data_IF_593850406610
#
_entry.id   IF_593850406610
#
_cell.length_a   1.000
_cell.length_b   1.000
_cell.length_c   1.000
_cell.angle_alpha   90.00
_cell.angle_beta   90.00
_cell.angle_gamma   90.00
#
_symmetry.space_group_name_H-M   'P 1'
#
loop_
_entity.id
_entity.type
_entity.pdbx_description
1 polymer ?
#
# COMPACT_ATOMS: atom_id res chain seq x y z
N UNK A 1 -59.48 19.92 -3.91
CA UNK A 1 -58.64 19.95 -2.67
C UNK A 1 -57.85 18.76 -2.50
N UNK A 2 -56.61 18.58 -3.08
CA UNK A 2 -55.70 17.47 -2.69
C UNK A 2 -55.27 17.35 -1.24
N UNK A 3 -55.27 16.67 0.07
CA UNK A 3 -54.66 17.34 1.16
C UNK A 3 -53.55 16.45 0.87
N UNK A 4 -52.42 16.74 0.72
CA UNK A 4 -51.16 16.63 0.38
C UNK A 4 -50.95 16.05 1.91
N UNK A 5 -51.23 14.54 2.22
CA UNK A 5 -50.62 14.31 3.41
C UNK A 5 -48.93 14.01 3.60
N UNK A 6 -48.68 15.49 4.54
CA UNK A 6 -46.90 15.26 4.29
C UNK A 6 -46.90 13.91 5.69
N UNK A 7 -46.20 12.98 5.54
CA UNK A 7 -46.04 11.56 5.96
C UNK A 7 -44.60 12.09 6.68
N UNK A 8 -44.53 12.83 7.71
CA UNK A 8 -43.28 13.57 8.46
C UNK A 8 -42.44 11.62 8.62
N UNK A 9 -42.09 11.15 7.86
CA UNK A 9 -41.22 9.69 7.90
C UNK A 9 -40.17 10.53 9.50
N UNK A 10 -40.61 9.47 10.41
CA UNK A 10 -39.54 9.72 11.42
C UNK A 10 -38.43 8.97 11.28
N UNK A 11 -37.15 9.55 11.61
CA UNK A 11 -35.99 8.24 11.38
C UNK A 11 -35.76 6.97 12.33
N UNK A 12 -37.23 7.26 13.59
CA UNK A 12 -37.21 6.08 14.55
C UNK A 12 -37.99 5.01 13.82
N UNK A 13 -38.77 5.06 12.25
CA UNK A 13 -39.76 4.48 11.94
C UNK A 13 -39.09 3.33 10.94
N UNK A 14 -37.48 4.04 10.83
CA UNK A 14 -36.60 3.25 9.37
C UNK A 14 -36.57 1.47 10.46
N UNK A 15 -36.75 1.19 9.43
CA UNK A 15 -36.40 -0.27 9.54
C UNK A 15 -34.34 -0.41 10.07
N UNK A 16 -34.21 -1.08 11.23
CA UNK A 16 -32.76 -1.88 11.46
C UNK A 16 -31.65 -1.81 10.75
N UNK A 17 -31.97 -2.51 9.59
CA UNK A 17 -30.98 -2.70 8.45
C UNK A 17 -30.67 -0.89 7.90
N UNK A 18 -31.65 -0.17 7.69
CA UNK A 18 -31.48 1.21 7.38
C UNK A 18 -30.67 1.75 7.85
N UNK A 19 -30.88 1.50 9.15
CA UNK A 19 -30.39 2.84 9.97
C UNK A 19 -28.96 2.28 10.71
N UNK A 20 -28.77 1.08 10.23
CA UNK A 20 -27.00 0.28 10.40
C UNK A 20 -26.50 0.95 8.92
N UNK A 21 -27.17 0.91 7.70
CA UNK A 21 -26.74 1.23 6.52
C UNK A 21 -25.97 2.88 6.53
N UNK A 22 -27.06 3.50 7.32
CA UNK A 22 -26.79 5.54 7.76
C UNK A 22 -25.77 5.26 8.81
N UNK A 23 -25.45 4.26 9.33
CA UNK A 23 -24.41 4.60 10.30
C UNK A 23 -23.02 4.06 10.27
N UNK A 24 -23.12 3.24 9.29
CA UNK A 24 -21.69 2.90 8.40
C UNK A 24 -21.88 4.32 7.22
N UNK A 25 -22.02 4.93 7.20
CA UNK A 25 -21.62 6.27 6.36
C UNK A 25 -21.49 7.59 7.23
N UNK A 26 -21.70 7.37 8.44
CA UNK A 26 -21.18 8.47 9.58
C UNK A 26 -19.43 8.22 9.97
N UNK A 27 -18.87 9.33 10.29
CA UNK A 27 -17.76 8.66 11.38
C UNK A 27 -17.90 7.87 12.84
N UNK A 28 -17.46 7.35 12.87
CA UNK A 28 -17.77 5.63 13.85
C UNK A 28 -17.63 6.69 15.49
N UNK A 29 -16.80 7.64 15.46
CA UNK A 29 -16.83 8.61 16.47
C UNK A 29 -17.80 8.99 17.17
N UNK A 30 -18.40 9.91 16.12
CA UNK A 30 -19.37 10.77 15.79
C UNK A 30 -20.50 9.87 16.12
N UNK A 31 -21.15 8.47 15.31
CA UNK A 31 -22.02 7.80 15.95
C UNK A 31 -21.94 7.49 17.15
N UNK A 32 -20.55 7.00 17.97
CA UNK A 32 -20.42 6.60 19.34
C UNK A 32 -21.13 7.66 20.54
N UNK A 33 -20.63 9.23 20.16
CA UNK A 33 -20.87 10.05 21.11
C UNK A 33 -22.07 10.29 20.55
N UNK A 34 -22.89 10.73 19.52
CA UNK A 34 -24.38 11.37 19.72
C UNK A 34 -25.65 10.46 19.40
N UNK A 35 -25.14 9.40 19.04
CA UNK A 35 -26.34 8.23 19.38
C UNK A 35 -26.42 7.08 20.51
N UNK A 36 -24.79 6.60 20.85
CA UNK A 36 -24.66 6.03 22.33
C UNK A 36 -25.51 6.57 23.21
N UNK A 37 -26.88 5.84 24.26
CA UNK A 37 -27.46 6.65 25.39
C UNK A 37 -28.71 7.15 24.53
N UNK A 38 -28.74 7.53 23.90
CA UNK A 38 -29.87 8.22 23.03
C UNK A 38 -31.26 8.12 23.38
N UNK A 39 -31.40 6.23 23.37
CA UNK A 39 -32.50 5.78 23.41
C UNK A 39 -31.91 4.20 23.19
N UNK A 40 -32.72 2.79 23.77
CA UNK A 40 -32.65 1.59 23.40
C UNK A 40 -32.31 1.17 22.28
N UNK A 41 -32.90 1.41 21.46
CA UNK A 41 -33.06 1.06 20.27
C UNK A 41 -31.15 1.50 18.86
N UNK A 42 -31.25 3.18 19.12
CA UNK A 42 -29.56 3.24 19.15
C UNK A 42 -28.66 2.33 19.54
N UNK A 43 -28.58 2.73 21.13
CA UNK A 43 -27.75 2.02 21.66
C UNK A 43 -27.21 0.25 21.53
N UNK A 44 -28.09 -0.26 21.17
CA UNK A 44 -28.26 -1.45 20.93
C UNK A 44 -27.39 -1.57 19.69
N UNK A 45 -28.07 -1.12 18.57
CA UNK A 45 -27.28 -1.00 17.27
C UNK A 45 -26.12 -0.33 17.56
N UNK A 46 -25.98 0.67 17.64
CA UNK A 46 -24.25 1.41 17.67
C UNK A 46 -23.67 0.34 18.61
N UNK A 47 -23.49 -0.27 19.26
CA UNK A 47 -22.90 -1.48 20.44
C UNK A 47 -23.41 -3.10 19.70
N UNK A 48 -23.62 -2.71 18.81
CA UNK A 48 -24.17 -4.59 18.11
C UNK A 48 -22.73 -5.03 17.84
N UNK A 49 -22.52 -6.56 18.06
CA UNK A 49 -21.13 -7.23 18.16
C UNK A 49 -20.81 -7.08 16.06
N UNK A 50 -21.65 -7.11 15.55
CA UNK A 50 -21.33 -6.82 13.99
C UNK A 50 -20.95 -5.58 13.26
N UNK A 51 -21.78 -4.60 14.20
CA UNK A 51 -21.39 -3.23 13.29
C UNK A 51 -19.74 -2.90 14.44
N UNK A 52 -19.52 -2.59 15.16
CA UNK A 52 -18.28 -2.73 16.30
C UNK A 52 -17.12 -3.93 15.95
N UNK A 53 -17.35 -4.91 15.25
CA UNK A 53 -16.54 -5.69 14.70
C UNK A 53 -15.13 -4.81 14.00
N UNK A 54 -15.52 -3.93 13.13
CA UNK A 54 -14.04 -3.33 12.62
C UNK A 54 -14.15 -1.82 13.31
N UNK A 55 -13.20 -1.61 14.21
CA UNK A 55 -13.24 0.09 15.02
C UNK A 55 -12.43 0.82 14.43
N UNK A 56 -12.70 1.92 13.86
CA UNK A 56 -11.94 2.92 13.17
C UNK A 56 -12.08 4.30 14.07
N UNK A 57 -11.37 4.37 14.10
CA UNK A 57 -10.80 5.58 15.29
C UNK A 57 -10.29 6.97 14.92
N UNK A 58 -10.12 6.39 13.48
CA UNK A 58 -9.69 7.94 12.81
C UNK A 58 -11.03 9.32 12.95
N UNK A 59 -10.00 10.42 12.69
CA UNK A 59 -11.11 11.60 12.23
C UNK A 59 -10.96 12.01 10.96
N UNK A 60 -12.30 11.78 9.62
CA UNK A 60 -12.09 12.21 8.73
C UNK A 60 -12.06 13.40 7.77
N UNK A 61 -11.81 14.36 9.11
CA UNK A 61 -12.12 15.90 8.74
C UNK A 61 -10.92 16.81 9.04
N UNK A 62 -9.54 16.46 9.14
CA UNK A 62 -8.81 17.21 9.60
C UNK A 62 -7.34 17.34 8.36
N UNK A 63 -7.57 18.11 7.34
CA UNK A 63 -6.72 18.07 6.30
C UNK A 63 -5.56 18.71 7.10
N UNK A 64 -5.52 19.33 7.91
CA UNK A 64 -4.61 19.96 8.94
C UNK A 64 -4.01 19.47 10.08
N UNK A 65 -4.05 17.66 10.27
CA UNK A 65 -4.01 16.76 11.22
C UNK A 65 -4.35 17.31 12.79
N UNK A 66 -5.03 18.39 12.90
CA UNK A 66 -4.80 18.81 14.44
C UNK A 66 -6.43 18.49 14.64
N UNK A 67 -6.49 17.85 15.72
CA UNK A 67 -7.66 16.77 16.59
C UNK A 67 -8.02 18.51 17.48
N UNK A 68 -9.31 19.23 17.05
CA UNK A 68 -9.98 19.90 17.50
C UNK A 68 -10.51 19.27 19.40
N UNK A 69 -10.40 20.49 20.22
CA UNK A 69 -11.01 20.80 21.37
C UNK A 69 -12.09 19.75 21.81
N UNK A 70 -13.43 19.88 20.90
CA UNK A 70 -14.37 18.70 20.70
C UNK A 70 -14.47 17.46 20.29
N UNK A 71 -13.37 17.10 19.39
CA UNK A 71 -12.84 15.62 19.84
C UNK A 71 -12.05 15.07 20.45
N UNK A 72 -11.05 15.97 21.26
CA UNK A 72 -10.53 15.08 22.54
C UNK A 72 -11.45 14.98 23.53
N UNK A 73 -12.93 15.76 23.46
CA UNK A 73 -13.56 15.21 24.40
C UNK A 73 -14.90 14.20 24.09
N UNK A 74 -15.04 14.15 22.91
CA UNK A 74 -15.56 12.83 22.09
C UNK A 74 -14.54 11.64 22.74
N UNK A 75 -13.39 11.73 22.32
CA UNK A 75 -12.65 10.51 22.34
C UNK A 75 -12.18 10.31 23.84
N UNK A 76 -12.51 11.06 24.70
CA UNK A 76 -12.22 10.59 26.16
C UNK A 76 -13.81 9.78 26.52
N UNK A 77 -14.91 10.24 26.25
CA UNK A 77 -15.69 9.75 26.68
C UNK A 77 -16.07 8.41 25.35
N UNK A 78 -15.71 8.18 24.73
CA UNK A 78 -15.35 6.75 24.15
C UNK A 78 -14.64 6.26 25.19
N UNK A 79 -13.09 6.12 24.98
CA UNK A 79 -12.37 5.43 26.05
C UNK A 79 -12.54 5.15 27.07
N UNK A 80 -13.90 6.03 27.87
CA UNK A 80 -13.67 5.97 29.42
C UNK A 80 -15.19 4.82 29.69
N UNK A 81 -15.89 5.38 28.54
CA UNK A 81 -17.41 4.66 28.99
C UNK A 81 -18.06 3.79 27.85
N UNK A 82 -16.93 3.72 26.37
CA UNK A 82 -18.09 2.90 25.30
C UNK A 82 -16.81 1.57 25.26
N UNK A 83 -15.85 2.19 24.86
CA UNK A 83 -14.48 0.90 24.42
C UNK A 83 -14.42 0.00 25.37
N UNK A 84 -14.28 0.00 26.65
CA UNK A 84 -14.58 -0.89 27.83
C UNK A 84 -15.82 -2.23 27.94
N UNK A 85 -16.71 -1.48 27.11
CA UNK A 85 -17.99 -2.32 26.81
C UNK A 85 -17.64 -3.20 25.67
N UNK A 86 -16.95 -2.73 24.55
CA UNK A 86 -17.31 -3.56 23.20
C UNK A 86 -15.89 -4.23 22.67
N UNK A 87 -14.86 -3.84 23.77
CA UNK A 87 -13.53 -4.73 23.27
C UNK A 87 -13.23 -6.04 23.10
N UNK A 88 -13.82 -6.61 24.00
CA UNK A 88 -14.05 -8.20 23.29
C UNK A 88 -14.97 -8.79 22.07
N UNK A 89 -15.54 -7.68 21.32
CA UNK A 89 -16.21 -7.86 20.12
C UNK A 89 -15.33 -7.42 19.32
N UNK A 90 -13.97 -6.61 19.05
CA UNK A 90 -13.43 -6.17 18.33
C UNK A 90 -12.16 -7.01 17.85
N UNK A 91 -12.34 -7.01 16.30
CA UNK A 91 -11.66 -8.05 15.74
C UNK A 91 -10.70 -7.02 14.36
N UNK A 92 -11.20 -5.92 13.72
CA UNK A 92 -10.18 -5.08 13.68
C UNK A 92 -9.91 -3.88 14.13
N UNK A 93 -8.79 -2.90 14.53
CA UNK A 93 -8.96 -2.01 15.34
C UNK A 93 -7.90 -0.62 13.91
N UNK A 94 -8.43 0.33 13.77
CA UNK A 94 -7.45 1.12 13.40
C UNK A 94 -7.54 2.48 14.59
N UNK A 95 -6.63 2.83 14.82
CA UNK A 95 -5.73 3.93 15.85
C UNK A 95 -4.69 4.79 15.28
N UNK A 96 -5.60 5.90 15.60
CA UNK A 96 -4.33 7.03 15.30
C UNK A 96 -3.33 7.37 16.34
N UNK A 97 -2.73 7.50 16.67
CA UNK A 97 -1.05 7.90 17.02
C UNK A 97 -2.01 8.89 18.81
N UNK A 98 -2.80 9.71 18.51
CA UNK A 98 -3.32 10.68 19.71
C UNK A 98 -3.65 9.80 20.59
N UNK A 99 -4.30 8.24 19.98
CA UNK A 99 -5.55 7.83 20.68
C UNK A 99 -4.69 6.32 21.20
N UNK A 100 -3.21 6.31 20.96
CA UNK A 100 -2.77 4.95 21.98
C UNK A 100 -2.92 5.10 23.32
N UNK A 101 -2.78 6.09 23.79
CA UNK A 101 -2.81 5.95 25.35
C UNK A 101 -4.14 5.33 25.91
N UNK A 102 -5.48 5.66 25.24
CA UNK A 102 -6.45 5.02 25.82
C UNK A 102 -6.50 3.85 25.52
N UNK A 103 -6.24 3.03 24.39
CA UNK A 103 -6.34 2.08 23.51
C UNK A 103 -4.96 0.60 24.58
N UNK A 104 -4.12 0.83 24.85
CA UNK A 104 -2.75 0.44 25.39
C UNK A 104 -3.17 -0.13 26.66
N UNK A 105 -4.25 0.09 27.42
CA UNK A 105 -4.62 -0.51 28.77
C UNK A 105 -5.56 -1.23 29.32
N UNK A 106 -6.48 -1.38 27.14
CA UNK A 106 -7.26 -2.63 27.21
C UNK A 106 -7.10 -3.49 26.76
N UNK A 107 -7.58 -4.87 27.12
CA UNK A 107 -7.11 -6.14 26.57
C UNK A 107 -8.11 -6.35 25.61
N UNK A 108 -7.52 -6.74 24.16
CA UNK A 108 -8.52 -7.30 22.89
C UNK A 108 -8.66 -8.77 22.78
N UNK A 109 -9.37 -9.77 23.32
CA UNK A 109 -8.70 -10.87 23.27
C UNK A 109 -9.07 -11.73 22.06
N UNK A 110 -9.83 -10.85 20.93
CA UNK A 110 -10.07 -11.17 19.17
C UNK A 110 -9.76 -10.39 18.39
N UNK A 111 -8.78 -9.50 18.94
CA UNK A 111 -7.94 -8.48 18.03
C UNK A 111 -7.28 -9.21 16.80
N UNK A 112 -7.37 -9.76 15.80
CA UNK A 112 -6.79 -9.85 14.87
C UNK A 112 -5.92 -9.08 13.90
N UNK A 113 -6.41 -7.53 13.36
CA UNK A 113 -5.97 -6.68 12.75
C UNK A 113 -5.83 -5.47 13.14
N UNK A 114 -4.50 -4.77 13.33
CA UNK A 114 -4.38 -3.54 14.31
C UNK A 114 -3.66 -2.66 12.86
N UNK A 115 -4.48 -1.72 13.08
CA UNK A 115 -3.58 0.19 12.32
C UNK A 115 -3.40 1.11 12.71
N UNK A 116 -2.16 1.10 12.77
CA UNK A 116 -1.59 2.32 13.20
C UNK A 116 -1.30 3.51 12.77
N UNK A 117 -1.94 4.39 12.54
CA UNK A 117 -1.68 5.99 11.75
C UNK A 117 -1.43 7.07 12.25
N UNK A 118 -0.57 7.44 11.76
CA UNK A 118 -0.08 8.76 11.59
C UNK A 118 1.40 8.66 13.30
N UNK A 119 2.23 7.58 12.95
CA UNK A 119 2.46 7.66 14.46
C UNK A 119 4.11 8.25 14.02
N UNK A 120 4.68 8.82 15.17
CA UNK A 120 6.05 9.43 15.47
C UNK A 120 6.77 7.83 15.38
N UNK A 121 8.05 7.93 14.83
CA UNK A 121 8.76 6.58 15.15
C UNK A 121 9.01 6.24 16.55
N UNK A 122 9.61 7.51 17.07
CA UNK A 122 10.15 7.12 18.55
C UNK A 122 9.63 6.89 19.32
N UNK A 123 8.35 7.21 19.69
CA UNK A 123 7.01 6.79 20.31
C UNK A 123 6.56 5.49 19.71
N UNK A 124 6.73 5.43 18.40
CA UNK A 124 6.09 4.14 17.99
C UNK A 124 7.03 2.89 18.93
N UNK A 125 8.24 3.04 18.57
CA UNK A 125 9.59 2.25 19.31
C UNK A 125 9.40 2.15 20.54
N UNK A 126 8.44 3.01 21.37
CA UNK A 126 8.41 2.47 22.86
C UNK A 126 7.37 1.56 23.13
N UNK A 127 6.44 1.84 22.31
CA UNK A 127 5.25 0.93 22.50
C UNK A 127 5.70 -0.50 21.71
N UNK A 128 6.76 -0.89 20.73
CA UNK A 128 7.04 -1.92 20.38
C UNK A 128 8.16 -2.54 21.22
N UNK A 129 9.14 -1.87 21.85
CA UNK A 129 9.95 -2.44 22.75
C UNK A 129 9.91 -2.60 24.27
N UNK A 130 8.76 -1.63 24.58
CA UNK A 130 8.36 -1.81 26.25
C UNK A 130 6.94 -3.40 26.71
N UNK A 131 6.92 -3.57 27.60
CA UNK A 131 5.68 -4.34 27.84
C UNK A 131 4.66 -3.80 27.53
N UNK A 132 4.03 -3.35 26.44
CA UNK A 132 2.85 -3.02 26.45
C UNK A 132 1.86 -3.63 26.03
N UNK A 133 0.65 -3.08 25.64
CA UNK A 133 -0.48 -3.99 24.96
C UNK A 133 -0.63 -4.34 23.43
N UNK A 134 0.55 -3.30 22.52
CA UNK A 134 0.68 -3.09 21.33
C UNK A 134 1.83 -4.49 21.39
N UNK A 135 3.01 -4.47 22.27
CA UNK A 135 3.99 -5.58 22.10
C UNK A 135 3.41 -6.90 22.15
N UNK A 136 2.07 -7.13 23.22
CA UNK A 136 1.90 -8.31 23.47
C UNK A 136 0.59 -8.72 22.42
N UNK A 137 0.08 -7.88 21.97
CA UNK A 137 -0.95 -7.85 21.04
C UNK A 137 -0.26 -8.61 19.32
N UNK A 138 1.26 -7.68 19.17
CA UNK A 138 1.86 -7.84 18.34
C UNK A 138 2.66 -9.60 18.17
N UNK A 139 3.24 -10.07 19.20
CA UNK A 139 4.22 -11.18 19.73
C UNK A 139 2.85 -11.68 19.76
N UNK A 140 1.53 -12.02 20.05
CA UNK A 140 0.56 -13.10 20.18
C UNK A 140 -0.55 -13.75 19.58
N UNK A 141 -1.04 -12.72 18.83
CA UNK A 141 -2.16 -12.56 18.00
C UNK A 141 -2.54 -11.84 17.05
N UNK A 142 -1.87 -10.79 16.45
CA UNK A 142 -2.11 -10.05 15.32
C UNK A 142 -1.35 -10.49 13.88
N UNK A 143 -2.55 -10.62 13.29
CA UNK A 143 -2.29 -11.67 11.71
C UNK A 143 -1.95 -10.24 10.82
N UNK A 144 -2.92 -9.33 10.51
CA UNK A 144 -2.57 -8.19 9.51
C UNK A 144 -1.90 -6.94 10.58
N UNK A 145 -1.35 -6.71 9.75
CA UNK A 145 -0.80 -5.22 10.44
C UNK A 145 -0.66 -4.14 9.61
N UNK A 146 -1.18 -2.93 9.52
CA UNK A 146 -1.07 -1.76 8.82
C UNK A 146 -0.28 -0.42 10.00
N UNK A 147 0.75 -0.33 9.27
CA UNK A 147 1.50 0.51 10.18
C UNK A 147 1.78 2.31 9.28
N UNK A 148 1.79 3.27 9.69
CA UNK A 148 1.95 4.25 8.95
C UNK A 148 2.30 5.00 9.60
N UNK A 149 3.85 5.97 9.38
CA UNK A 149 4.73 6.38 9.89
C UNK A 149 4.59 7.71 9.64
N UNK A 150 4.93 8.97 10.39
CA UNK A 150 5.08 10.10 9.30
C UNK A 150 6.83 10.19 9.83
N UNK A 151 7.41 10.51 8.65
CA UNK A 151 8.63 10.15 8.88
C UNK A 151 9.74 11.03 9.95
N UNK A 152 10.54 8.96 9.87
CA UNK A 152 12.01 9.93 10.70
C UNK A 152 12.87 8.88 10.34
N UNK A 153 14.50 9.47 10.41
CA UNK A 153 15.80 9.13 9.81
C UNK A 153 15.65 7.15 9.92
N UNK A 154 14.62 6.97 11.22
CA UNK A 154 15.34 5.62 11.83
C UNK A 154 14.36 4.51 11.22
N UNK A 155 13.41 5.07 10.75
CA UNK A 155 11.98 3.78 10.32
C UNK A 155 12.83 2.45 9.86
N UNK A 156 13.41 2.03 9.36
CA UNK A 156 13.97 0.72 9.16
C UNK A 156 14.30 0.06 10.59
N UNK A 157 14.35 0.58 11.34
CA UNK A 157 14.79 -0.15 12.55
C UNK A 157 13.51 -0.64 13.08
N UNK A 158 12.51 0.17 12.83
CA UNK A 158 10.65 -0.34 13.39
C UNK A 158 10.37 -1.23 12.48
N UNK A 159 10.60 -1.06 11.08
CA UNK A 159 10.16 -2.53 9.96
C UNK A 159 10.77 -3.61 10.71
N UNK A 160 12.21 -3.83 11.06
CA UNK A 160 12.86 -4.92 11.17
C UNK A 160 12.06 -5.20 12.81
N UNK A 161 12.06 -4.56 13.37
CA UNK A 161 11.73 -4.98 14.90
C UNK A 161 10.14 -5.96 14.88
N UNK A 162 9.07 -4.81 14.01
CA UNK A 162 7.62 -5.64 13.70
C UNK A 162 8.06 -6.91 13.51
N UNK A 163 8.97 -7.15 12.11
CA UNK A 163 9.26 -8.59 11.39
C UNK A 163 9.37 -9.51 12.68
N UNK A 164 10.75 -8.71 13.42
CA UNK A 164 10.77 -10.05 14.20
C UNK A 164 9.96 -10.54 15.69
N UNK A 165 9.07 -9.28 16.34
CA UNK A 165 8.45 -9.82 17.22
C UNK A 165 6.90 -10.39 16.31
N UNK A 166 6.66 -10.15 15.18
CA UNK A 166 5.41 -10.68 14.51
C UNK A 166 5.38 -11.71 13.93
N UNK A 167 5.72 -12.98 15.15
CA UNK A 167 5.56 -14.48 15.06
C UNK A 167 4.42 -15.50 14.27
N UNK A 168 3.39 -14.06 14.20
CA UNK A 168 1.96 -14.69 14.04
C UNK A 168 1.53 -14.01 12.31
N UNK A 169 2.19 -12.88 12.34
CA UNK A 169 1.86 -11.86 11.04
C UNK A 169 1.81 -12.85 9.55
N UNK A 170 0.62 -12.57 9.13
CA UNK A 170 0.33 -12.88 7.95
C UNK A 170 0.49 -11.76 6.85
N UNK A 171 0.13 -10.34 6.81
CA UNK A 171 0.04 -9.47 6.09
C UNK A 171 0.53 -8.46 6.45
N UNK A 172 1.66 -7.63 6.40
CA UNK A 172 2.34 -6.45 6.87
C UNK A 172 2.11 -5.31 5.58
N UNK A 173 1.75 -4.12 5.71
CA UNK A 173 1.62 -3.05 5.31
C UNK A 173 2.36 -1.53 6.33
N UNK A 174 3.76 -1.97 5.68
CA UNK A 174 4.43 -0.58 6.31
C UNK A 174 4.60 1.04 5.24
N UNK A 175 4.10 2.22 5.61
CA UNK A 175 4.10 3.28 4.81
C UNK A 175 4.89 4.20 5.51
N UNK A 176 5.96 4.43 5.12
CA UNK A 176 6.71 5.70 6.16
C UNK A 176 6.31 6.85 4.97
N UNK A 177 6.17 7.64 5.52
CA UNK A 177 6.10 9.09 4.96
C UNK A 177 7.13 9.88 4.37
N UNK A 178 7.81 9.51 3.50
CA UNK A 178 9.14 10.29 3.28
C UNK A 178 8.86 11.65 2.95
N UNK A 179 9.89 12.47 3.42
CA UNK A 179 9.99 14.08 3.13
C UNK A 179 11.33 14.21 1.86
N UNK A 180 10.89 15.16 0.70
CA UNK A 180 12.10 15.15 -0.01
C UNK A 180 13.57 15.29 0.20
N UNK A 181 14.00 15.62 1.42
CA UNK A 181 14.90 15.84 1.83
C UNK A 181 15.75 15.04 1.70
N UNK A 182 15.66 14.04 2.32
CA UNK A 182 16.07 12.43 2.37
C UNK A 182 16.42 11.12 1.45
N UNK A 183 16.55 11.95 0.66
CA UNK A 183 16.64 11.24 -1.23
C UNK A 183 17.71 10.27 -0.88
N UNK A 184 18.02 9.25 -1.20
CA UNK A 184 19.30 8.65 -1.45
C UNK A 184 20.39 7.67 -0.11
N UNK A 185 19.47 7.65 1.11
CA UNK A 185 19.51 6.99 2.36
C UNK A 185 18.85 5.64 2.03
N UNK A 186 19.15 4.40 2.26
CA UNK A 186 18.53 3.34 2.15
C UNK A 186 18.00 3.08 3.49
N UNK A 187 16.56 2.58 3.23
CA UNK A 187 15.69 2.49 4.54
C UNK A 187 16.04 1.28 5.15
N UNK A 188 16.83 0.37 4.94
CA UNK A 188 17.40 -0.55 5.87
C UNK A 188 18.79 -0.56 6.08
N UNK A 189 18.90 -0.93 7.45
CA UNK A 189 20.53 -1.14 7.54
C UNK A 189 20.47 -2.77 7.73
N UNK A 190 21.63 -3.77 6.74
CA UNK A 190 21.88 -4.88 6.92
C UNK A 190 22.22 -5.66 8.55
N UNK A 191 21.03 -6.01 9.50
CA UNK A 191 21.38 -6.88 9.95
C UNK A 191 20.68 -7.98 10.01
N UNK A 192 21.61 -9.18 10.28
CA UNK A 192 21.03 -10.69 10.10
C UNK A 192 20.13 -10.58 11.24
N UNK A 193 18.64 -10.22 10.73
CA UNK A 193 17.58 -10.94 12.01
C UNK A 193 17.14 -11.94 11.43
N UNK A 194 16.47 -12.52 12.30
CA UNK A 194 15.50 -13.68 12.36
C UNK A 194 14.12 -13.02 11.82
N UNK A 195 13.43 -13.18 10.46
CA UNK A 195 12.66 -13.20 9.47
C UNK A 195 11.76 -13.23 9.92
N UNK A 196 10.11 -12.75 10.03
CA UNK A 196 9.03 -14.03 10.33
C UNK A 196 8.70 -14.70 9.27
N UNK A 197 8.87 -16.03 9.81
CA UNK A 197 8.55 -17.78 8.72
C UNK A 197 6.66 -17.54 7.79
N UNK A 198 6.02 -16.80 9.09
CA UNK A 198 4.69 -16.63 8.03
C UNK A 198 3.98 -15.77 7.20
N UNK A 199 5.43 -14.73 7.04
CA UNK A 199 4.40 -13.52 6.70
C UNK A 199 4.40 -14.16 4.95
N UNK A 200 2.93 -13.67 4.49
CA UNK A 200 2.94 -14.06 3.13
C UNK A 200 2.18 -12.98 2.33
N UNK A 201 2.15 -11.77 2.73
CA UNK A 201 1.96 -10.36 2.22
C UNK A 201 2.36 -9.18 2.67
N UNK A 202 3.22 -9.09 1.84
CA UNK A 202 4.17 -7.37 2.04
C UNK A 202 3.83 -6.21 1.16
N UNK A 203 3.56 -5.00 1.64
CA UNK A 203 3.34 -4.00 1.01
C UNK A 203 3.92 -3.27 1.86
N UNK A 204 4.84 -1.78 1.33
CA UNK A 204 5.60 -1.16 1.68
C UNK A 204 6.12 0.03 0.68
N UNK A 205 6.59 1.08 1.48
CA UNK A 205 7.59 1.86 0.82
C UNK A 205 8.38 1.69 1.06
N UNK A 206 10.11 1.61 -0.09
CA UNK A 206 11.21 1.92 0.30
C UNK A 206 11.91 3.74 -0.31
N UNK A 207 13.04 3.77 -0.34
CA UNK A 207 13.75 5.00 -0.54
C UNK A 207 14.40 4.64 -2.10
N UNK A 208 15.24 3.58 -1.81
CA UNK A 208 15.96 3.59 -2.69
C UNK A 208 15.97 1.70 -3.35
N UNK A 209 16.71 1.82 -4.72
CA UNK A 209 16.30 -0.01 -5.58
C UNK A 209 17.08 -1.35 -4.01
N UNK A 210 18.16 -0.60 -3.13
CA UNK A 210 18.76 -1.67 -2.73
C UNK A 210 18.11 -2.13 -1.92
N UNK A 211 16.87 -1.17 -1.36
CA UNK A 211 15.89 -1.92 0.00
C UNK A 211 15.46 -2.91 -1.06
N UNK A 212 14.60 -2.55 -1.90
CA UNK A 212 14.15 -3.39 -2.44
C UNK A 212 14.91 -5.04 -2.99
N UNK A 213 16.16 -5.24 -3.58
CA UNK A 213 16.95 -6.19 -3.45
C UNK A 213 16.93 -7.12 -1.88
N UNK A 214 16.93 -6.04 -1.06
CA UNK A 214 17.17 -6.79 0.62
C UNK A 214 16.17 -7.62 0.49
N UNK A 215 14.77 -7.03 0.34
CA UNK A 215 13.37 -7.74 0.66
C UNK A 215 13.11 -8.66 -0.54
N UNK A 216 14.19 -9.28 -1.36
CA UNK A 216 14.31 -10.36 -2.09
C UNK A 216 15.50 -11.39 -1.78
N UNK A 217 16.05 -10.88 -0.69
CA UNK A 217 17.07 -11.86 -0.53
C UNK A 217 17.03 -13.28 0.02
N UNK A 218 15.78 -13.62 -0.27
CA UNK A 218 15.28 -15.09 0.53
C UNK A 218 14.97 -15.61 1.86
N UNK A 219 14.97 -14.13 2.49
CA UNK A 219 15.03 -14.39 4.18
C UNK A 219 13.08 -14.63 4.29
N UNK A 220 11.98 -13.85 3.46
CA UNK A 220 10.88 -13.92 3.46
C UNK A 220 10.45 -14.88 2.86
N UNK A 221 10.79 -16.62 2.61
CA UNK A 221 10.04 -17.24 1.82
C UNK A 221 8.56 -17.68 1.95
N UNK A 222 8.32 -17.69 2.64
CA UNK A 222 6.76 -17.46 2.79
C UNK A 222 5.78 -16.45 1.97
N UNK A 223 6.54 -15.79 1.49
CA UNK A 223 5.98 -14.50 0.69
C UNK A 223 5.24 -14.61 -0.24
N UNK A 224 4.53 -14.57 -0.99
CA UNK A 224 3.45 -14.59 -2.15
C UNK A 224 3.36 -13.61 -2.82
N UNK A 225 3.10 -12.35 -1.67
CA UNK A 225 2.26 -11.16 -2.27
C UNK A 225 3.57 -9.76 -2.02
N UNK A 226 4.41 -9.81 -2.72
CA UNK A 226 4.78 -8.14 -2.06
C UNK A 226 5.02 -7.27 -3.45
N UNK A 227 4.44 -5.57 -3.00
CA UNK A 227 3.82 -4.95 -3.90
C UNK A 227 4.88 -3.28 -2.80
N UNK A 228 5.65 -3.21 -3.80
CA UNK A 228 6.62 -1.92 -3.77
C UNK A 228 6.65 -0.94 -4.05
N UNK A 229 6.44 0.54 -3.44
CA UNK A 229 6.83 1.64 -3.47
C UNK A 229 7.92 2.04 -3.95
N UNK A 230 8.78 2.64 -4.77
CA UNK A 230 10.02 3.22 -5.05
C UNK A 230 9.97 4.53 -4.64
N UNK A 231 10.68 5.41 -4.19
CA UNK A 231 10.83 6.59 -4.38
C UNK A 231 12.07 7.05 -5.49
N UNK A 232 12.85 6.09 -5.23
CA UNK A 232 13.45 6.31 -7.37
C UNK A 232 14.57 5.01 -6.81
N UNK A 233 14.74 5.47 -8.06
CA UNK A 233 15.52 3.76 -8.89
C UNK A 233 16.66 4.61 -9.36
N UNK A 234 17.71 4.88 -8.32
CA UNK A 234 19.36 5.83 -8.83
C UNK A 234 20.04 4.23 -8.92
N UNK A 235 21.38 4.65 -9.44
CA UNK A 235 22.98 4.00 -9.97
C UNK A 235 23.38 4.10 -8.61
N UNK A 236 23.16 3.52 -7.51
CA UNK A 236 24.31 2.99 -6.47
C UNK A 236 24.65 1.75 -6.78
N UNK A 237 25.70 1.45 -5.98
CA UNK A 237 26.52 0.58 -6.75
C UNK A 237 26.49 -1.09 -6.19
N UNK A 238 25.01 -1.47 -5.82
CA UNK A 238 25.28 -2.66 -5.61
C UNK A 238 25.06 -4.07 -6.59
N UNK A 239 25.86 -4.65 -6.56
CA UNK A 239 25.76 -5.86 -7.88
C UNK A 239 24.71 -6.64 -7.29
N UNK A 240 23.47 -6.95 -7.84
CA UNK A 240 22.36 -7.93 -7.86
C UNK A 240 23.06 -9.59 -7.26
N UNK A 241 22.85 -9.87 -6.37
CA UNK A 241 23.32 -11.31 -6.65
C UNK A 241 21.69 -11.82 -6.44
N UNK A 242 21.43 -11.95 -7.80
CA UNK A 242 20.29 -12.89 -8.09
C UNK A 242 19.91 -14.16 -7.76
N UNK A 243 20.90 -14.93 -6.85
CA UNK A 243 20.93 -16.46 -6.88
C UNK A 243 20.02 -16.59 -5.74
N UNK A 244 19.51 -16.13 -4.96
CA UNK A 244 18.72 -16.08 -3.82
C UNK A 244 16.91 -15.74 -4.29
N UNK A 245 16.46 -16.33 -4.61
CA UNK A 245 14.81 -16.97 -4.70
C UNK A 245 13.86 -16.69 -3.95
N UNK A 246 12.22 -15.82 -4.22
CA UNK A 246 11.60 -16.07 -3.07
C UNK A 246 10.47 -17.12 -3.92
N UNK A 247 10.56 -18.54 -3.63
CA UNK A 247 10.01 -19.60 -4.96
C UNK A 247 8.16 -19.56 -4.30
N UNK A 248 7.55 -18.97 -3.33
CA UNK A 248 6.50 -18.97 -3.51
C UNK A 248 5.81 -17.56 -3.80
N UNK A 249 6.39 -16.34 -4.45
CA UNK A 249 6.39 -14.93 -4.86
C UNK A 249 5.01 -15.34 -6.27
N UNK A 250 3.98 -14.71 -5.93
CA UNK A 250 2.76 -14.85 -7.12
C UNK A 250 2.46 -14.01 -7.71
N UNK A 251 2.97 -12.58 -6.76
CA UNK A 251 2.24 -11.42 -7.28
C UNK A 251 3.34 -10.30 -7.01
N UNK A 252 3.98 -9.57 -7.35
CA UNK A 252 5.12 -8.46 -8.05
C UNK A 252 4.25 -7.18 -8.04
N UNK A 253 4.54 -6.32 -7.71
CA UNK A 253 3.89 -5.07 -8.16
C UNK A 253 5.45 -3.83 -8.19
N UNK A 254 6.08 -3.25 -8.52
CA UNK A 254 6.88 -2.54 -8.61
C UNK A 254 6.28 -0.66 -8.91
N UNK A 255 5.90 -0.16 -8.43
CA UNK A 255 6.07 1.95 -8.55
C UNK A 255 6.99 2.41 -7.60
N UNK A 256 7.58 3.15 -9.16
CA UNK A 256 8.12 4.36 -9.01
C UNK A 256 7.89 5.73 -9.69
N UNK A 257 7.55 6.40 -9.09
CA UNK A 257 7.06 8.16 -9.41
C UNK A 257 8.55 9.15 -10.00
N UNK A 258 9.54 8.74 -9.50
CA UNK A 258 10.54 9.10 -10.40
C UNK A 258 11.38 8.59 -11.71
N UNK A 259 11.92 10.02 -11.91
CA UNK A 259 12.50 9.15 -13.40
C UNK A 259 13.94 8.68 -13.36
N UNK A 260 13.81 7.21 -13.91
CA UNK A 260 15.28 6.18 -13.45
C UNK A 260 15.51 6.10 -15.30
N UNK A 261 17.04 6.05 -14.78
CA UNK A 261 17.81 5.77 -16.37
C UNK A 261 18.20 4.49 -15.94
N UNK A 262 18.10 3.74 -14.86
CA UNK A 262 18.93 2.10 -14.87
C UNK A 262 17.47 1.26 -15.37
N UNK A 263 16.72 1.56 -16.15
CA UNK A 263 16.10 0.47 -16.34
C UNK A 263 16.35 -1.18 -16.98
N UNK A 264 17.08 -1.24 -18.04
CA UNK A 264 17.59 -2.29 -18.93
C UNK A 264 18.43 -2.95 -17.01
N UNK A 265 19.15 -2.07 -16.76
CA UNK A 265 20.19 -2.95 -15.59
C UNK A 265 19.88 -3.09 -14.41
N UNK A 266 18.45 -2.57 -14.22
CA UNK A 266 18.30 -2.98 -12.57
C UNK A 266 16.57 -3.37 -12.69
N UNK A 267 15.49 -2.85 -13.30
CA UNK A 267 14.50 -3.25 -13.31
C UNK A 267 14.21 -4.61 -14.32
N UNK A 268 14.61 -4.82 -15.28
CA UNK A 268 14.65 -5.69 -16.34
C UNK A 268 15.93 -6.87 -15.37
N UNK A 269 16.81 -6.56 -14.88
CA UNK A 269 17.42 -8.14 -14.58
C UNK A 269 16.84 -8.46 -13.06
N UNK A 270 16.21 -7.70 -12.44
CA UNK A 270 15.02 -8.02 -11.19
C UNK A 270 14.20 -8.99 -11.93
N UNK A 271 13.67 -8.62 -12.65
CA UNK A 271 12.17 -9.16 -13.49
C UNK A 271 12.54 -10.85 -14.00
N UNK A 272 13.31 -10.90 -14.93
CA UNK A 272 13.82 -11.61 -15.41
C UNK A 272 13.90 -13.36 -14.57
N UNK A 273 14.90 -13.15 -13.39
CA UNK A 273 14.91 -13.95 -12.77
C UNK A 273 13.14 -14.99 -12.01
N UNK A 274 12.47 -13.54 -11.66
CA UNK A 274 10.83 -14.05 -11.27
C UNK A 274 10.17 -14.81 -12.45
N UNK A 275 10.47 -16.40 -12.88
CA UNK A 275 9.78 -16.80 -13.10
C UNK A 275 7.83 -17.59 -12.88
N UNK A 276 7.90 -17.36 -11.77
CA UNK A 276 7.24 -18.03 -11.04
C UNK A 276 5.78 -16.88 -10.36
N UNK A 277 5.68 -15.73 -11.10
CA UNK A 277 5.02 -14.90 -10.97
C UNK A 277 3.89 -15.08 -11.98
N UNK A 278 2.48 -14.53 -11.44
CA UNK A 278 1.56 -14.88 -12.07
C UNK A 278 0.94 -13.42 -12.29
N UNK A 279 1.24 -12.68 -11.24
CA UNK A 279 0.59 -11.32 -11.75
C UNK A 279 1.19 -10.36 -11.27
N UNK A 280 1.69 -9.30 -12.52
CA UNK A 280 3.17 -8.26 -12.55
C UNK A 280 2.52 -7.13 -12.60
N UNK A 281 2.62 -6.09 -11.85
CA UNK A 281 2.43 -4.51 -11.92
C UNK A 281 3.12 -3.64 -11.99
N UNK A 282 3.70 -2.41 -12.97
CA UNK A 282 4.62 -2.13 -12.92
C UNK A 282 3.90 -0.66 -13.36
N UNK A 283 4.59 0.41 -12.52
CA UNK A 283 4.43 1.94 -12.64
C UNK A 283 6.00 2.40 -12.74
N UNK A 284 5.81 2.77 -14.04
CA UNK A 284 7.38 3.55 -14.16
C UNK A 284 7.34 5.02 -14.86
N UNK A 285 8.13 5.71 -14.51
CA UNK A 285 9.08 6.66 -15.29
C UNK A 285 10.36 6.61 -15.56
N UNK A 286 10.48 6.37 -16.93
CA UNK A 286 12.09 5.59 -17.70
C UNK A 286 12.15 6.47 -18.35
N UNK A 287 13.61 6.83 -18.08
CA UNK A 287 15.12 7.49 -19.57
C UNK A 287 15.22 6.17 -19.70
N UNK A 288 15.36 5.51 -21.49
CA UNK A 288 16.11 4.98 -21.50
C UNK A 288 17.17 5.37 -22.87
N UNK A 289 18.90 4.67 -22.42
CA UNK A 289 19.82 5.14 -22.79
C UNK A 289 20.45 3.82 -23.63
N UNK A 290 20.38 4.01 -25.43
CA UNK A 290 21.11 2.73 -25.56
C UNK A 290 22.89 3.39 -25.20
N UNK A 291 23.36 2.25 -26.27
CA UNK A 291 24.82 2.03 -25.79
C UNK A 291 25.25 3.21 -26.84
N UNK A 292 24.71 3.73 -27.52
CA UNK A 292 25.10 5.02 -28.71
C UNK A 292 24.34 6.38 -27.79
N UNK A 293 24.10 6.46 -26.88
CA UNK A 293 23.30 7.80 -26.19
C UNK A 293 22.12 8.02 -27.12
N UNK A 294 21.58 7.36 -28.15
CA UNK A 294 19.70 7.64 -28.53
C UNK A 294 19.05 6.89 -27.38
N UNK A 295 18.35 7.78 -27.02
CA UNK A 295 16.97 7.40 -26.25
C UNK A 295 16.18 6.63 -27.08
N UNK A 296 15.81 5.24 -26.46
CA UNK A 296 14.58 4.80 -26.91
C UNK A 296 13.51 4.48 -25.64
N UNK A 297 12.46 4.39 -26.63
CA UNK A 297 11.19 3.89 -25.60
C UNK A 297 11.30 2.53 -25.46
N UNK A 298 9.88 2.65 -24.83
CA UNK A 298 9.60 1.13 -24.58
C UNK A 298 8.64 0.80 -25.05
N UNK A 299 8.56 0.07 -25.73
CA UNK A 299 7.14 -0.35 -26.99
C UNK A 299 6.62 -1.92 -27.01
N UNK A 300 5.77 -2.73 -27.34
CA UNK A 300 5.01 -3.98 -26.99
C UNK A 300 6.83 -4.69 -27.17
N UNK A 301 7.38 -4.84 -28.41
CA UNK A 301 9.04 -5.26 -28.26
C UNK A 301 9.69 -5.70 -27.60
N UNK A 302 10.12 -4.23 -26.97
CA UNK A 302 11.05 -3.98 -25.91
C UNK A 302 10.41 -5.03 -24.86
N UNK A 303 9.18 -4.24 -24.24
CA UNK A 303 8.66 -4.99 -23.57
C UNK A 303 8.49 -6.33 -23.18
N UNK A 304 8.07 -7.00 -24.42
CA UNK A 304 8.15 -8.25 -24.69
C UNK A 304 9.27 -8.81 -24.24
N UNK A 305 10.40 -9.05 -25.02
CA UNK A 305 11.86 -9.25 -24.90
C UNK A 305 12.57 -9.00 -23.22
N UNK A 306 12.23 -7.89 -23.17
CA UNK A 306 13.21 -7.56 -21.86
C UNK A 306 12.66 -8.36 -20.74
N UNK A 307 11.33 -8.61 -20.23
CA UNK A 307 10.27 -9.04 -19.42
C UNK A 307 9.13 -10.07 -19.51
N UNK A 308 8.42 -10.18 -20.84
CA UNK A 308 7.47 -10.91 -20.95
C UNK A 308 7.60 -12.89 -21.15
N UNK A 309 8.58 -12.33 -22.31
CA UNK A 309 9.32 -13.80 -22.60
C UNK A 309 9.83 -14.98 -21.50
N UNK A 310 10.11 -14.01 -20.11
CA UNK A 310 11.47 -14.56 -19.66
C UNK A 310 9.79 -15.30 -18.34
N UNK A 311 8.97 -14.69 -18.12
CA UNK A 311 7.58 -14.73 -16.70
C UNK A 311 6.50 -15.50 -17.51
N UNK A 312 7.21 -17.17 -17.74
CA UNK A 312 6.24 -18.10 -18.51
C UNK A 312 4.63 -18.17 -18.05
N UNK A 313 4.57 -18.14 -16.68
CA UNK A 313 3.23 -17.75 -15.84
C UNK A 313 2.28 -17.18 -15.42
N UNK A 314 2.71 -15.89 -16.20
CA UNK A 314 1.91 -14.31 -16.21
C UNK A 314 0.72 -14.66 -16.72
N UNK A 315 -0.52 -14.52 -16.19
CA UNK A 315 -1.72 -14.52 -16.34
C UNK A 315 -2.59 -13.13 -15.91
N UNK A 316 -1.60 -11.97 -15.47
CA UNK A 316 -2.22 -10.44 -15.12
C UNK A 316 -1.06 -9.85 -14.98
N UNK A 317 -0.95 -8.77 -15.97
CA UNK A 317 -0.21 -7.89 -16.22
C UNK A 317 -0.66 -6.74 -16.21
N UNK A 318 -0.63 -5.26 -15.01
CA UNK A 318 -0.69 -4.44 -15.37
C UNK A 318 0.40 -3.44 -15.60
N UNK A 319 0.50 -2.28 -16.57
CA UNK A 319 1.90 -1.33 -16.17
C UNK A 319 0.97 0.13 -16.80
N UNK A 320 1.82 1.21 -16.54
CA UNK A 320 1.98 2.21 -16.94
C UNK A 320 3.46 2.59 -16.70
N UNK A 321 3.53 2.87 -17.89
CA UNK A 321 5.43 3.14 -18.08
C UNK A 321 5.22 4.38 -19.26
N UNK A 322 5.91 5.25 -18.74
CA UNK A 322 6.34 6.82 -18.98
C UNK A 322 7.47 6.51 -19.45
N UNK A 323 7.48 6.77 -21.03
CA UNK A 323 9.17 6.90 -21.22
C UNK A 323 9.39 8.40 -21.77
N UNK A 324 10.87 8.61 -21.47
CA UNK A 324 11.14 10.17 -21.58
C UNK A 324 12.19 9.57 -22.69
N UNK A 325 12.35 10.69 -23.85
CA UNK A 325 13.12 10.25 -24.96
C UNK A 325 13.94 11.56 -25.47
N UNK A 326 15.42 11.73 -25.45
CA UNK A 326 15.58 12.84 -26.73
C UNK A 326 15.35 12.93 -28.24
N UNK A 327 15.07 13.83 -28.97
CA UNK A 327 14.41 13.31 -29.86
C UNK A 327 15.76 13.55 -31.27
N UNK A 328 15.37 12.35 -32.04
CA UNK A 328 16.65 12.07 -32.69
C UNK A 328 16.07 12.31 -34.34
N UNK A 329 17.69 12.63 -35.09
CA UNK A 329 17.09 12.76 -36.35
C UNK A 329 15.89 12.40 -37.13
N UNK A 330 15.65 10.51 -36.66
CA UNK A 330 14.74 9.66 -37.12
C UNK A 330 13.11 10.03 -37.06
N UNK A 331 12.96 10.84 -35.98
CA UNK A 331 11.49 11.49 -35.45
C UNK A 331 10.84 10.20 -34.23
N UNK A 332 10.02 10.80 -33.95
CA UNK A 332 9.22 9.76 -32.72
C UNK A 332 8.62 8.66 -33.52
N UNK A 333 8.34 7.70 -32.79
CA UNK A 333 7.35 6.92 -33.33
C UNK A 333 5.39 7.10 -32.91
N UNK A 334 4.73 7.35 -33.92
CA UNK A 334 3.32 7.61 -33.63
C UNK A 334 2.54 6.78 -32.77
N UNK A 335 1.18 7.03 -32.14
CA UNK A 335 0.62 6.47 -31.55
C UNK A 335 0.40 4.80 -32.31
N UNK A 336 0.35 5.36 -33.29
CA UNK A 336 0.13 3.77 -34.49
C UNK A 336 0.94 2.85 -34.28
N UNK A 337 2.17 3.19 -34.68
CA UNK A 337 3.53 2.29 -34.17
C UNK A 337 3.68 1.52 -32.72
N UNK A 338 3.72 2.65 -31.46
CA UNK A 338 3.21 2.04 -30.65
C UNK A 338 2.48 1.16 -30.23
N UNK A 339 1.24 0.97 -30.65
CA UNK A 339 0.18 0.22 -30.64
C UNK A 339 -0.37 -1.10 -31.25
N UNK A 340 0.66 -0.88 -32.38
CA UNK A 340 1.09 -1.96 -33.42
C UNK A 340 2.17 -3.07 -32.95
N UNK A 341 2.71 -2.16 -32.28
CA UNK A 341 3.96 -3.24 -31.72
C UNK A 341 3.62 -4.30 -30.87
N UNK A 342 2.50 -3.87 -29.91
CA UNK A 342 1.90 -4.45 -29.09
C UNK A 342 1.34 -5.41 -29.32
N UNK A 343 0.45 -5.06 -30.55
CA UNK A 343 -0.36 -6.01 -31.40
C UNK A 343 -0.02 -7.28 -31.94
N UNK A 344 0.99 -7.09 -32.61
CA UNK A 344 2.15 -8.09 -32.92
C UNK A 344 2.33 -9.10 -32.19
N UNK A 345 2.66 -8.33 -31.04
CA UNK A 345 2.79 -9.52 -29.67
C UNK A 345 1.80 -10.10 -28.95
N UNK A 346 0.75 -9.97 -29.55
CA UNK A 346 -0.81 -10.49 -29.01
C UNK A 346 -1.82 -9.68 -28.38
N UNK A 347 -0.89 -8.16 -28.04
CA UNK A 347 -1.71 -7.46 -26.97
C UNK A 347 -2.62 -6.25 -28.08
N UNK A 348 -3.82 -6.71 -27.44
CA UNK A 348 -5.15 -5.76 -28.32
C UNK A 348 -5.09 -4.94 -27.41
N UNK A 349 -5.22 -4.41 -26.10
CA UNK A 349 -5.93 -3.54 -25.40
C UNK A 349 -5.03 -2.74 -24.85
N UNK A 350 -3.73 -2.15 -25.08
CA UNK A 350 -2.81 -1.51 -24.41
C UNK A 350 -3.13 0.28 -25.18
N UNK A 351 -3.38 0.84 -24.04
CA UNK A 351 -3.30 2.00 -24.64
C UNK A 351 -1.95 2.82 -24.53
N UNK A 352 -1.71 3.81 -25.90
CA UNK A 352 -0.53 4.95 -26.10
C UNK A 352 -0.89 5.87 -26.15
N UNK A 353 -0.10 6.84 -26.12
CA UNK A 353 -0.04 8.38 -25.78
C UNK A 353 1.50 8.66 -25.99
N UNK A 354 2.00 9.87 -27.11
CA UNK A 354 2.82 10.17 -27.34
C UNK A 354 2.71 11.50 -27.40
N UNK A 355 3.65 12.54 -26.70
CA UNK A 355 3.50 13.74 -26.70
C UNK A 355 4.96 14.35 -27.05
N UNK A 356 5.55 15.18 -27.98
CA UNK A 356 6.16 15.73 -28.99
C UNK A 356 6.38 17.43 -28.40
N UNK A 357 7.99 17.79 -27.45
CA UNK A 357 8.07 18.90 -27.08
C UNK A 357 9.16 19.43 -28.28
N UNK A 358 8.75 20.03 -29.50
CA UNK A 358 9.56 20.39 -30.65
C UNK A 358 10.66 21.05 -30.30
N UNK A 359 10.72 22.18 -29.52
CA UNK A 359 11.31 23.42 -29.32
C UNK A 359 12.25 22.69 -27.90
N UNK A 360 12.25 21.54 -27.53
CA UNK A 360 13.16 20.95 -26.34
C UNK A 360 13.76 19.73 -26.50
N UNK A 361 13.59 19.64 -27.74
CA UNK A 361 13.70 18.46 -28.40
C UNK A 361 13.67 16.88 -27.85
N UNK A 362 12.77 16.80 -26.83
CA UNK A 362 12.41 15.87 -26.15
C UNK A 362 10.85 15.71 -26.32
N UNK A 363 10.44 13.91 -26.39
CA UNK A 363 9.26 13.50 -26.08
C UNK A 363 9.14 12.61 -25.09
N UNK A 364 7.80 12.19 -24.98
CA UNK A 364 7.16 11.43 -23.88
C UNK A 364 6.18 10.65 -24.56
N UNK A 365 6.63 9.07 -24.87
CA UNK A 365 5.78 7.85 -24.85
C UNK A 365 5.02 7.59 -23.47
N UNK A 366 3.99 7.35 -23.34
CA UNK A 366 3.23 6.66 -22.33
C UNK A 366 2.68 5.34 -23.07
N UNK A 367 2.67 4.74 -22.23
CA UNK A 367 2.10 3.32 -22.63
C UNK A 367 1.17 2.14 -21.59
N UNK A 368 0.13 2.17 -21.44
CA UNK A 368 -0.61 1.70 -20.24
C UNK A 368 -1.50 0.87 -20.69
N UNK A 369 -1.51 -0.44 -19.73
CA UNK A 369 -2.66 -1.29 -19.34
C UNK A 369 -3.29 -1.74 -18.33
N UNK A 370 -4.29 -1.19 -18.20
CA UNK A 370 -5.38 -1.24 -16.65
C UNK A 370 -6.05 -2.91 -16.15
N UNK A 371 -5.99 -3.41 -17.61
CA UNK A 371 -6.48 -4.87 -17.11
C UNK A 371 -6.64 -5.79 -17.98
N UNK A 372 -5.52 -7.00 -18.35
CA UNK A 372 -5.99 -8.79 -18.91
C UNK A 372 -6.63 -9.26 -17.90
N UNK A 373 -7.64 -9.88 -18.23
CA UNK A 373 -8.35 -11.26 -17.78
C UNK A 373 -7.61 -11.83 -18.80
N UNK A 374 -7.20 -13.76 -17.87
CA UNK A 374 -6.68 -14.44 -18.62
C UNK A 374 -6.85 -15.38 -19.52
N UNK A 375 -7.17 -14.98 -21.05
CA UNK A 375 -7.10 -15.20 -21.82
C UNK A 375 -6.43 -15.03 -23.04
N UNK A 376 -5.21 -14.23 -22.52
CA UNK A 376 -4.07 -13.86 -23.64
C UNK A 376 -2.72 -14.65 -23.47
N UNK A 377 -2.82 -16.00 -23.74
CA UNK A 377 -1.52 -16.91 -24.03
C UNK A 377 -0.95 -16.25 -25.18
N UNK A 378 -0.04 -16.16 -24.84
CA UNK A 378 1.49 -15.45 -25.29
C UNK A 378 2.27 -17.08 -26.41
#
# INVERSE_FOLDING_TARGET
METSNNYNINILDLPDEILLAIFNKLNMIDVFYSLVYVNKRFNRLTLDPFYIHNLDLTVKHSLLQRVSPLDIQKIDTICKKILPRIHHHIYKLTVPSYLIECIINIDYPQLQSLSLVNFEEQKLLEYLTGETTVYRLLTNQIKHLNVDIVYDKNASNIYLLILSLGKHLTDLTFHNRFSSEHLGNPTFVVSSIHISSTLTKLIINVTIFDDCLYLLDGSLQSLTALIIDIIGIFELSSIIDNTKKLPKLKQFSLTSNRLTFSYDEKIVSLLCPMMNIGDLTLFLNVRRLDSIYIDNYIDGTHLYNDVLAFILQLHKFTFSINTYARISNTGFPSNDDIQHSFIQKGNRHVGSYVHNRLHMQTGQCHVFLFHINSTLIF
#
